data_IF_563428085058
#
_entry.id   IF_563428085058
#
_cell.length_a   1.000
_cell.length_b   1.000
_cell.length_c   1.000
_cell.angle_alpha   90.00
_cell.angle_beta   90.00
_cell.angle_gamma   90.00
#
_symmetry.space_group_name_H-M   'P 1'
#
loop_
_entity.id
_entity.type
_entity.pdbx_description
1 polymer ?
#
# COMPACT_ATOMS: atom_id res chain seq x y z
N UNK A 1 -3.35 6.24 -1.08
CA UNK A 1 -4.49 6.16 -1.19
C UNK A 1 -4.75 4.56 -0.24
N UNK A 2 -5.82 4.76 0.67
CA UNK A 2 -6.14 3.69 1.49
C UNK A 2 -7.99 3.65 1.70
N UNK A 3 -8.31 2.27 1.90
CA UNK A 3 -9.58 1.92 1.72
C UNK A 3 -9.50 0.59 2.70
N UNK A 4 -10.39 0.67 3.33
CA UNK A 4 -10.69 0.35 4.93
C UNK A 4 -12.60 -0.43 4.88
N UNK A 5 -13.03 -0.89 3.83
CA UNK A 5 -14.34 -1.14 3.93
C UNK A 5 -14.69 -2.21 5.54
N UNK A 6 -15.77 -1.98 5.78
CA UNK A 6 -16.39 -3.08 6.77
C UNK A 6 -16.47 -4.77 6.15
N UNK A 7 -16.14 -5.74 6.22
CA UNK A 7 -15.51 -6.52 5.95
C UNK A 7 -16.59 -7.89 6.90
N UNK A 8 -17.55 -8.47 6.51
CA UNK A 8 -18.00 -9.33 7.32
C UNK A 8 -17.91 -10.94 6.24
N UNK A 9 -18.04 -11.84 6.76
CA UNK A 9 -17.24 -13.22 6.76
C UNK A 9 -17.90 -14.37 7.25
N UNK A 10 -18.54 -15.40 6.76
CA UNK A 10 -19.01 -16.65 7.58
C UNK A 10 -17.82 -17.38 7.89
N UNK A 11 -17.52 -17.88 9.20
CA UNK A 11 -16.19 -19.01 9.50
C UNK A 11 -17.13 -20.08 9.37
N UNK A 12 -16.15 -21.03 9.59
CA UNK A 12 -16.14 -22.50 9.27
C UNK A 12 -17.14 -22.85 9.70
N UNK A 13 -17.66 -22.50 11.53
CA UNK A 13 -18.73 -22.55 12.36
C UNK A 13 -20.03 -22.16 11.82
N UNK A 14 -20.38 -21.21 10.61
CA UNK A 14 -21.25 -20.85 10.33
C UNK A 14 -21.61 -19.27 11.46
N UNK A 15 -20.46 -18.21 11.60
CA UNK A 15 -21.07 -17.85 12.52
C UNK A 15 -20.55 -16.50 11.65
N UNK A 16 -21.13 -15.26 11.85
CA UNK A 16 -20.81 -13.58 10.83
C UNK A 16 -19.43 -12.99 11.80
N UNK A 17 -18.34 -12.96 11.04
CA UNK A 17 -17.39 -12.31 11.95
C UNK A 17 -16.59 -11.31 10.94
N UNK A 18 -16.68 -9.97 11.46
CA UNK A 18 -16.33 -8.83 11.41
C UNK A 18 -14.47 -8.79 10.97
N UNK A 19 -13.89 -8.65 10.10
CA UNK A 19 -12.78 -8.69 9.62
C UNK A 19 -12.10 -7.25 10.65
N UNK A 20 -10.75 -7.32 11.42
CA UNK A 20 -10.12 -6.33 11.99
C UNK A 20 -10.11 -5.46 11.16
N UNK A 21 -10.95 -4.13 11.50
CA UNK A 21 -10.18 -2.68 10.86
C UNK A 21 -8.83 -2.46 11.06
N UNK A 22 -8.21 -1.90 9.86
CA UNK A 22 -6.65 -1.79 9.85
C UNK A 22 -6.28 -0.24 10.87
N UNK A 23 -5.22 0.06 10.74
CA UNK A 23 -4.77 1.49 11.31
C UNK A 23 -3.97 2.11 10.48
N UNK A 24 -4.88 2.39 9.36
CA UNK A 24 -4.22 3.32 8.19
C UNK A 24 -3.93 4.62 8.75
N UNK A 25 -4.55 5.09 9.14
CA UNK A 25 -4.51 6.61 9.75
C UNK A 25 -3.36 6.65 10.70
N UNK A 26 -2.89 5.17 11.64
CA UNK A 26 -1.54 5.60 12.27
C UNK A 26 -0.21 5.21 11.02
N UNK A 27 -0.89 4.24 9.92
CA UNK A 27 0.11 4.11 8.99
C UNK A 27 0.47 5.66 7.83
N UNK A 28 -0.23 6.24 8.02
CA UNK A 28 -0.40 7.27 7.02
C UNK A 28 0.72 8.51 8.03
N UNK A 29 0.17 8.77 9.41
CA UNK A 29 0.95 9.66 10.29
C UNK A 29 2.45 9.17 10.09
N UNK A 30 2.50 7.64 10.43
CA UNK A 30 3.81 7.54 10.38
C UNK A 30 5.06 7.72 9.09
N UNK A 31 4.29 7.53 8.18
CA UNK A 31 4.81 7.73 6.73
C UNK A 31 5.18 9.33 6.97
N UNK A 32 4.34 10.23 7.06
CA UNK A 32 4.15 11.41 7.29
C UNK A 32 5.56 11.70 8.33
N UNK A 33 5.18 11.69 9.40
CA UNK A 33 6.11 12.25 10.25
C UNK A 33 7.82 11.96 10.04
N UNK A 34 7.76 10.49 9.20
CA UNK A 34 9.06 10.18 9.07
C UNK A 34 9.83 10.88 7.90
N UNK A 35 8.68 11.27 6.66
CA UNK A 35 9.22 12.14 5.73
C UNK A 35 9.30 13.44 5.97
N UNK A 36 8.94 14.14 7.00
CA UNK A 36 8.98 15.53 8.05
C UNK A 36 10.45 15.29 8.74
N UNK A 37 11.01 13.97 8.93
CA UNK A 37 12.08 14.27 9.69
C UNK A 37 13.30 13.72 8.49
N UNK A 38 13.61 13.42 7.78
CA UNK A 38 14.27 13.83 6.73
C UNK A 38 14.76 14.84 5.95
N UNK A 39 16.14 14.49 5.20
CA UNK A 39 16.52 16.05 4.30
C UNK A 39 16.28 16.15 3.42
N UNK A 40 15.55 15.23 2.59
CA UNK A 40 14.60 15.79 1.47
C UNK A 40 13.02 16.29 1.89
N UNK A 41 12.81 16.43 2.71
CA UNK A 41 11.20 16.78 3.22
C UNK A 41 10.59 17.89 2.25
N UNK A 42 11.27 18.92 2.23
CA UNK A 42 11.01 19.94 1.11
C UNK A 42 10.62 20.05 -0.27
N UNK A 43 11.32 18.49 -0.43
CA UNK A 43 10.74 17.96 -1.89
C UNK A 43 10.05 16.78 -2.05
N UNK A 44 9.53 16.88 -1.10
CA UNK A 44 8.43 15.54 -1.13
C UNK A 44 7.05 16.11 -0.20
N UNK A 45 6.06 15.76 -1.69
CA UNK A 45 4.31 16.13 -1.28
C UNK A 45 3.75 14.95 -1.03
N UNK A 46 2.95 15.08 0.27
CA UNK A 46 2.62 13.75 0.80
C UNK A 46 1.46 14.18 0.92
N UNK A 47 0.42 13.30 -0.09
CA UNK A 47 -1.08 13.09 -0.59
C UNK A 47 -2.00 12.20 0.05
N UNK A 48 -2.89 12.24 0.99
CA UNK A 48 -3.75 11.07 1.10
C UNK A 48 -5.18 11.08 1.17
N UNK A 49 -5.89 9.79 0.31
CA UNK A 49 -7.19 9.93 0.24
C UNK A 49 -7.91 8.50 0.55
N UNK A 50 -9.02 8.89 1.62
CA UNK A 50 -9.41 7.78 2.25
C UNK A 50 -10.37 7.29 1.90
N UNK A 51 -11.16 6.01 2.43
CA UNK A 51 -12.52 5.97 1.89
C UNK A 51 -12.72 5.55 0.45
N UNK A 52 -11.49 5.13 -0.10
CA UNK A 52 -11.37 5.23 -1.59
C UNK A 52 -12.52 4.24 -2.50
N UNK A 53 -13.08 4.50 -3.33
CA UNK A 53 -13.87 3.64 -4.24
C UNK A 53 -12.73 3.29 -5.83
N UNK A 54 -12.80 2.42 -6.29
CA UNK A 54 -12.45 2.30 -7.41
C UNK A 54 -12.81 3.53 -8.11
N UNK A 55 -14.11 3.49 -8.47
CA UNK A 55 -14.44 4.96 -9.65
C UNK A 55 -13.45 6.17 -9.73
N UNK A 56 -13.39 6.14 -8.12
CA UNK A 56 -12.98 7.54 -8.04
C UNK A 56 -10.74 7.25 -8.20
N UNK A 57 -10.29 6.24 -8.66
CA UNK A 57 -8.44 6.15 -8.23
C UNK A 57 -8.44 6.80 -9.42
N UNK A 58 -8.42 6.83 -10.80
CA UNK A 58 -8.48 7.36 -11.84
C UNK A 58 -8.16 8.95 -11.87
N UNK A 59 -8.72 9.72 -11.15
CA UNK A 59 -9.40 11.18 -10.65
C UNK A 59 -8.38 11.61 -9.63
N UNK A 60 -8.08 10.59 -8.60
CA UNK A 60 -6.71 10.73 -7.33
C UNK A 60 -5.42 11.10 -8.08
N UNK A 61 -5.59 9.76 -8.84
CA UNK A 61 -4.08 9.93 -10.05
C UNK A 61 -3.70 11.02 -10.71
N UNK A 62 -4.63 11.55 -11.34
CA UNK A 62 -4.88 12.81 -12.29
C UNK A 62 -4.63 14.03 -11.55
N UNK A 63 -5.27 14.27 -10.38
CA UNK A 63 -5.27 15.25 -9.54
C UNK A 63 -3.77 15.58 -8.83
N UNK A 64 -3.31 14.62 -8.40
CA UNK A 64 -1.93 14.34 -7.79
C UNK A 64 -0.50 14.15 -8.55
N UNK A 65 -1.11 13.67 -9.76
CA UNK A 65 0.45 13.15 -10.57
C UNK A 65 1.40 12.54 -10.12
N UNK A 66 1.31 11.37 -9.32
CA UNK A 66 2.36 10.90 -8.48
C UNK A 66 3.04 10.22 -8.75
N UNK A 67 4.39 10.78 -8.06
CA UNK A 67 5.97 9.83 -8.45
C UNK A 67 5.96 8.40 -8.26
N UNK A 68 5.42 8.69 -6.66
CA UNK A 68 4.88 7.17 -5.92
C UNK A 68 3.75 6.89 -5.55
N UNK A 69 2.98 5.86 -5.95
CA UNK A 69 1.44 5.33 -5.55
C UNK A 69 1.55 4.61 -4.55
N UNK A 70 0.93 4.75 -3.43
CA UNK A 70 1.17 3.66 -2.33
C UNK A 70 -0.37 3.44 -1.86
N UNK A 71 -0.57 2.26 -2.03
CA UNK A 71 -1.60 1.40 -1.84
C UNK A 71 -1.85 0.80 -0.31
N UNK A 72 -2.95 1.25 0.57
CA UNK A 72 -3.06 0.23 2.02
C UNK A 72 -4.43 0.00 2.16
N UNK A 73 -4.99 -0.96 2.62
CA UNK A 73 -5.93 -1.54 2.79
C UNK A 73 -5.81 -3.23 2.80
N UNK A 74 -7.22 -3.81 2.56
CA UNK A 74 -7.06 -4.57 2.72
C UNK A 74 -6.59 -5.92 1.27
N UNK A 75 -6.09 -7.12 1.33
CA UNK A 75 -5.90 -7.90 0.32
C UNK A 75 -6.85 -8.98 0.33
N UNK A 76 -7.11 -9.93 -0.71
CA UNK A 76 -7.26 -11.16 -1.18
C UNK A 76 -6.31 -12.09 -1.06
N UNK A 77 -6.32 -13.86 -0.68
CA UNK A 77 -5.24 -14.87 -1.01
C UNK A 77 -5.13 -14.76 -2.56
N UNK A 78 -5.98 -14.21 -3.05
CA UNK A 78 -5.88 -14.62 -4.66
C UNK A 78 -5.34 -13.54 -5.53
N UNK A 79 -4.79 -12.37 -4.19
CA UNK A 79 -4.20 -11.18 -4.81
C UNK A 79 -5.41 -9.65 -5.74
N UNK A 80 -6.36 -10.09 -5.02
CA UNK A 80 -7.32 -8.96 -5.08
C UNK A 80 -7.01 -7.62 -3.70
N UNK A 81 -7.28 -6.38 -4.55
CA UNK A 81 -6.88 -5.06 -3.35
C UNK A 81 -9.17 -4.95 -3.31
N UNK A 82 -9.02 -4.85 -1.92
CA UNK A 82 -10.03 -4.38 -1.33
C UNK A 82 -10.88 -2.49 -1.35
N UNK A 83 -11.07 -2.30 -2.55
CA UNK A 83 -12.17 -1.04 -2.17
C UNK A 83 -13.35 -1.10 -1.26
N UNK A 84 -14.07 0.60 -1.56
CA UNK A 84 -14.99 0.78 -1.18
C UNK A 84 -16.48 0.73 -2.34
N UNK A 85 -17.17 0.15 -2.74
CA UNK A 85 -18.14 0.95 -3.31
C UNK A 85 -19.22 2.17 -2.92
N UNK A 86 -19.98 2.16 -3.73
CA UNK A 86 -20.84 3.45 -3.43
C UNK A 86 -21.80 3.69 -2.14
N UNK A 87 -21.67 2.63 -1.81
CA UNK A 87 -22.61 2.21 -0.17
C UNK A 87 -21.76 1.87 0.65
N UNK A 88 -20.55 2.31 0.50
CA UNK A 88 -19.29 1.91 1.47
C UNK A 88 -18.84 0.48 1.87
N UNK A 89 -19.62 -0.57 0.51
CA UNK A 89 -19.20 -1.83 0.70
C UNK A 89 -17.95 -2.45 0.29
N UNK A 90 -17.90 -3.31 0.15
CA UNK A 90 -16.34 -3.96 -0.33
C UNK A 90 -16.59 -4.51 -1.38
N UNK A 91 -15.95 -3.36 -2.46
CA UNK A 91 -15.30 -3.60 -3.67
C UNK A 91 -14.22 -4.07 -4.06
N UNK A 92 -13.90 -5.42 -4.94
CA UNK A 92 -12.89 -5.94 -5.34
C UNK A 92 -12.39 -5.26 -6.67
N UNK A 93 -11.28 -5.14 -6.54
CA UNK A 93 -10.28 -4.83 -8.02
C UNK A 93 -9.78 -6.05 -8.25
N UNK A 94 -9.73 -6.49 -9.41
CA UNK A 94 -8.86 -7.45 -9.90
C UNK A 94 -7.50 -6.65 -10.44
N UNK A 95 -6.64 -7.86 -10.28
CA UNK A 95 -4.98 -7.76 -10.75
C UNK A 95 -5.41 -7.10 -12.44
N UNK A 96 -5.95 -7.54 -12.52
CA UNK A 96 -6.02 -6.96 -15.00
C UNK A 96 -6.35 -5.66 -14.55
N UNK A 97 -7.68 -4.98 -13.94
CA UNK A 97 -7.97 -3.86 -13.54
C UNK A 97 -6.91 -2.67 -12.72
N UNK A 98 -6.16 -3.30 -12.09
CA UNK A 98 -5.50 -2.61 -11.16
C UNK A 98 -3.64 -2.27 -12.27
N UNK A 99 -3.36 -3.28 -12.79
CA UNK A 99 -2.44 -2.97 -14.06
C UNK A 99 -2.92 -2.39 -15.22
N UNK A 100 -3.96 -2.26 -15.57
CA UNK A 100 -4.52 -1.09 -17.05
C UNK A 100 -4.83 0.08 -15.95
N UNK A 101 -5.10 0.23 -14.91
CA UNK A 101 -5.62 1.69 -14.37
C UNK A 101 -3.89 2.27 -13.99
N UNK A 102 -2.17 1.45 -13.95
CA UNK A 102 -1.04 1.61 -14.02
C UNK A 102 -0.91 1.98 -15.28
N UNK A 103 -1.25 1.30 -16.36
CA UNK A 103 -0.92 1.46 -17.28
C UNK A 103 -1.68 3.13 -18.22
N UNK A 104 -3.00 3.29 -17.78
CA UNK A 104 -3.51 4.08 -17.57
C UNK A 104 -2.73 5.48 -17.44
N UNK A 105 -2.28 5.56 -15.75
CA UNK A 105 -1.90 6.53 -15.66
C UNK A 105 -0.64 7.45 -15.87
N UNK A 106 0.03 8.31 -15.33
CA UNK A 106 0.83 9.18 -16.00
C UNK A 106 2.13 8.38 -16.03
N UNK A 107 3.18 8.95 -16.89
CA UNK A 107 4.76 8.56 -17.41
C UNK A 107 4.73 9.23 -16.09
N UNK A 108 4.74 10.30 -14.94
CA UNK A 108 5.60 10.45 -14.08
C UNK A 108 5.56 9.10 -12.82
N UNK A 109 4.63 8.16 -13.03
CA UNK A 109 4.52 7.69 -11.80
C UNK A 109 5.71 6.20 -11.87
N UNK A 110 6.86 5.86 -11.23
CA UNK A 110 7.63 5.44 -11.17
C UNK A 110 7.76 4.24 -9.86
N UNK A 111 7.25 4.34 -9.24
CA UNK A 111 6.98 3.39 -7.82
C UNK A 111 5.22 2.79 -7.50
N UNK A 112 4.94 2.11 -6.99
CA UNK A 112 3.75 1.40 -6.61
C UNK A 112 3.92 0.51 -5.93
N UNK A 113 3.73 0.97 -4.52
CA UNK A 113 3.68 0.41 -3.46
C UNK A 113 2.35 -0.20 -2.64
N UNK A 114 2.21 -1.45 -2.66
CA UNK A 114 1.44 -2.21 -2.48
C UNK A 114 1.20 -3.05 -1.14
N UNK A 115 0.45 -2.14 -0.26
CA UNK A 115 0.97 -2.70 1.34
C UNK A 115 -0.42 -3.06 2.17
N UNK A 116 -0.73 -4.21 1.25
CA UNK A 116 -1.91 -5.66 0.86
C UNK A 116 -1.79 -6.60 0.93
N UNK A 117 -2.16 -7.53 1.88
CA UNK A 117 -1.79 -9.07 1.86
C UNK A 117 -1.83 -9.47 0.15
N UNK A 118 -0.76 -10.35 -0.02
CA UNK A 118 -0.80 -10.95 -1.03
C UNK A 118 -0.68 -10.55 -2.31
N UNK A 119 -0.29 -9.34 -2.14
CA UNK A 119 0.20 -8.66 -3.35
C UNK A 119 1.06 -8.34 -4.37
N UNK A 120 2.68 -9.61 -3.80
CA UNK A 120 3.59 -9.76 -4.75
C UNK A 120 3.38 -10.19 -6.28
N UNK A 121 2.36 -10.92 -6.33
CA UNK A 121 1.55 -11.42 -7.20
C UNK A 121 1.30 -10.24 -8.43
N UNK A 122 0.76 -9.27 -7.90
CA UNK A 122 0.64 -8.18 -9.10
C UNK A 122 1.38 -7.34 -9.04
N UNK A 123 2.41 -6.96 -7.90
CA UNK A 123 4.02 -5.91 -7.73
C UNK A 123 4.09 -7.17 -9.57
N UNK A 124 4.63 -8.24 -9.27
CA UNK A 124 5.48 -8.47 -10.68
C UNK A 124 5.12 -8.65 -11.64
N UNK A 125 3.61 -8.19 -12.30
CA UNK A 125 2.77 -7.58 -13.42
C UNK A 125 2.92 -5.83 -14.00
N UNK A 126 3.42 -5.45 -12.44
CA UNK A 126 3.43 -3.88 -12.87
C UNK A 126 4.33 -3.46 -13.58
N UNK A 127 5.67 -4.39 -12.73
CA UNK A 127 6.93 -4.01 -13.37
C UNK A 127 7.13 -4.08 -14.60
N UNK A 128 6.08 -4.46 -15.37
CA UNK A 128 6.42 -4.54 -16.92
C UNK A 128 6.29 -2.72 -17.38
N UNK A 129 5.46 -2.34 -16.80
CA UNK A 129 5.31 -0.71 -16.86
C UNK A 129 5.11 0.36 -15.95
N UNK A 130 5.83 -0.17 -15.25
CA UNK A 130 6.64 1.27 -14.17
C UNK A 130 8.43 0.95 -13.78
N UNK A 131 9.17 1.63 -13.55
CA UNK A 131 10.50 0.85 -13.09
C UNK A 131 10.21 0.14 -11.81
N UNK A 132 9.65 0.29 -10.92
CA UNK A 132 9.65 -0.36 -9.85
C UNK A 132 8.10 -0.51 -8.62
N UNK A 133 7.93 -1.83 -8.94
CA UNK A 133 6.77 -2.18 -8.02
C UNK A 133 7.41 -2.84 -6.67
N UNK A 134 6.50 -2.90 -5.23
CA UNK A 134 6.22 -3.49 -4.21
C UNK A 134 5.43 -3.97 -3.78
N UNK A 135 5.17 -5.13 -3.01
CA UNK A 135 4.15 -6.10 -2.72
C UNK A 135 4.27 -7.12 -1.66
N UNK A 136 3.79 -7.16 -0.85
CA UNK A 136 3.66 -8.31 -0.19
C UNK A 136 3.61 -10.23 -0.45
N UNK A 137 4.54 -10.44 -0.13
CA UNK A 137 4.31 -12.34 -0.39
C UNK A 137 3.54 -13.10 0.09
N UNK A 138 2.79 -12.48 1.31
CA UNK A 138 1.88 -13.23 2.09
C UNK A 138 0.95 -12.14 3.11
N UNK A 139 0.46 -12.99 4.17
CA UNK A 139 -0.27 -11.85 5.23
C UNK A 139 0.45 -11.18 5.77
N UNK A 140 0.40 -9.66 5.78
CA UNK A 140 0.94 -8.84 6.58
C UNK A 140 0.18 -8.10 7.97
N UNK A 141 1.07 -8.34 9.12
CA UNK A 141 0.30 -7.38 10.16
C UNK A 141 0.30 -5.73 10.62
N UNK A 142 -0.47 -5.54 10.94
CA UNK A 142 -0.34 -3.98 10.87
C UNK A 142 0.38 -3.31 11.48
N UNK A 143 1.47 -3.62 12.55
CA UNK A 143 2.30 -3.01 12.89
C UNK A 143 3.57 -3.81 12.10
N UNK A 144 3.89 -4.35 11.16
CA UNK A 144 4.49 -4.58 10.24
C UNK A 144 4.43 -3.60 8.96
N UNK A 145 3.54 -3.67 8.81
CA UNK A 145 3.06 -2.72 7.53
C UNK A 145 3.24 -1.15 8.08
N UNK A 146 3.21 -0.59 8.95
CA UNK A 146 3.26 0.57 9.79
C UNK A 146 4.69 0.74 9.91
N UNK A 147 5.47 -0.23 10.52
CA UNK A 147 7.17 -0.42 10.57
C UNK A 147 7.95 -0.26 9.30
N UNK A 148 7.16 -1.21 8.15
CA UNK A 148 8.26 -1.61 6.85
C UNK A 148 8.03 -0.14 6.25
N UNK A 149 6.85 0.63 5.87
CA UNK A 149 6.60 2.25 5.38
C UNK A 149 6.78 2.93 5.86
N UNK A 150 6.89 3.22 6.82
CA UNK A 150 7.57 4.27 7.70
C UNK A 150 8.97 4.17 7.54
N UNK A 151 9.63 3.26 7.75
CA UNK A 151 11.21 3.03 7.45
C UNK A 151 11.32 3.53 6.13
N UNK A 152 11.02 2.71 4.62
CA UNK A 152 11.03 2.58 3.43
C UNK A 152 10.92 4.53 2.89
N UNK A 153 9.67 5.23 3.74
CA UNK A 153 9.56 6.53 3.01
C UNK A 153 10.86 7.36 3.36
N UNK A 154 11.23 7.15 5.17
CA UNK A 154 12.10 7.55 5.58
C UNK A 154 13.22 7.88 4.55
N UNK A 155 13.93 6.53 4.22
CA UNK A 155 15.21 6.13 3.54
C UNK A 155 15.15 6.99 2.12
N UNK A 156 13.83 6.63 1.64
CA UNK A 156 13.63 7.59 0.37
C UNK A 156 13.68 9.01 0.54
N UNK A 157 13.30 9.56 1.61
CA UNK A 157 13.74 11.28 2.87
C UNK A 157 14.62 11.56 3.08
N UNK A 158 15.78 10.32 2.61
CA UNK A 158 17.12 10.82 3.02
C UNK A 158 18.11 10.48 1.49
N UNK A 159 17.20 10.19 0.38
CA UNK A 159 17.55 10.21 -0.74
C UNK A 159 18.43 9.13 -1.05
N UNK A 160 18.45 7.98 -0.68
CA UNK A 160 18.68 6.49 -0.45
C UNK A 160 18.10 6.01 -2.07
N UNK A 161 19.07 5.28 -2.82
CA UNK A 161 18.09 4.15 -3.71
C UNK A 161 17.00 3.87 -3.03
N UNK A 162 16.32 2.98 -3.97
CA UNK A 162 14.98 1.86 -4.02
C UNK A 162 15.73 1.10 -3.32
N UNK A 163 16.27 0.39 -3.94
CA UNK A 163 16.79 -1.05 -3.01
C UNK A 163 17.33 -0.56 -1.88
N UNK A 164 17.96 0.31 -1.33
CA UNK A 164 18.80 0.76 -0.01
C UNK A 164 17.50 0.90 0.86
N UNK A 165 17.21 1.72 0.43
CA UNK A 165 15.26 2.11 0.99
C UNK A 165 14.86 0.67 1.28
N UNK A 166 14.76 -0.04 0.48
CA UNK A 166 13.87 -1.33 1.16
C UNK A 166 14.32 -2.36 1.81
N UNK A 167 16.06 -2.44 1.23
CA UNK A 167 16.98 -3.20 2.34
C UNK A 167 16.42 -2.78 4.10
N UNK A 168 16.54 -1.61 3.80
CA UNK A 168 16.35 -0.60 5.54
C UNK A 168 15.15 -0.75 6.36
N UNK A 169 14.07 -1.09 5.00
CA UNK A 169 12.81 -1.31 5.79
C UNK A 169 12.49 -2.97 6.17
N UNK A 170 13.24 -3.68 5.26
CA UNK A 170 13.27 -5.07 5.89
C UNK A 170 14.37 -5.40 7.39
N UNK A 171 15.17 -4.54 7.29
CA UNK A 171 16.00 -4.42 8.62
C UNK A 171 15.51 -3.71 9.47
N UNK A 172 14.44 -2.72 9.97
CA UNK A 172 13.65 -2.13 10.73
C UNK A 172 12.32 -3.54 11.39
N UNK A 173 11.95 -4.22 10.61
CA UNK A 173 11.35 -5.28 10.76
C UNK A 173 12.02 -5.99 11.97
N UNK A 174 13.07 -6.44 11.55
CA UNK A 174 14.21 -7.22 12.48
C UNK A 174 14.70 -6.55 13.81
N UNK A 175 14.90 -4.92 13.81
CA UNK A 175 15.22 -4.55 14.67
C UNK A 175 14.18 -4.20 16.14
N UNK A 176 12.54 -4.37 14.99
CA UNK A 176 11.36 -4.25 15.82
C UNK A 176 10.88 -5.42 16.53
N UNK A 177 11.60 -6.49 16.28
CA UNK A 177 11.56 -8.00 16.56
C UNK A 177 10.34 -8.28 15.96
N UNK A 178 9.80 -8.08 14.74
CA UNK A 178 8.64 -8.90 14.04
C UNK A 178 8.82 -9.10 13.27
N UNK A 179 8.14 -10.70 13.00
CA UNK A 179 8.87 -11.75 12.42
C UNK A 179 7.85 -12.14 11.04
N UNK A 180 7.91 -10.88 10.61
CA UNK A 180 7.63 -10.85 9.28
C UNK A 180 8.67 -9.91 7.49
N UNK A 181 10.14 -10.24 8.12
CA UNK A 181 10.96 -9.52 7.02
C UNK A 181 11.14 -10.46 6.09
N UNK A 182 10.47 -11.55 5.84
CA UNK A 182 10.22 -11.73 4.77
C UNK A 182 8.88 -11.45 4.17
N UNK A 183 8.23 -11.05 4.24
CA UNK A 183 6.66 -10.64 3.70
C UNK A 183 6.89 -9.68 2.78
N UNK A 184 7.70 -8.78 2.54
CA UNK A 184 7.71 -7.82 1.52
C UNK A 184 8.57 -8.07 0.46
#
# INVERSE_FOLDING_TARGET
IASNPDIEFIDDDGNSVQQQKLKLEKEAREIHESIQKSLKRDSISFETRWATRVTDLLQFINEVNPTILHFSGHGTSDGKLVFQDNNDKPKLLSMEALVELINASSDNLRLVVLNNCFSSIISEKIVDNIEASIGMNSSIGDQAAIVFASQLYSSIGFGLSLEKAFQQAIVSLKLYEIPEDQTP
#
